data_IF_063267971337
#
_entry.id   IF_063267971337
#
_cell.length_a   1.000
_cell.length_b   1.000
_cell.length_c   1.000
_cell.angle_alpha   90.00
_cell.angle_beta   90.00
_cell.angle_gamma   90.00
#
_symmetry.space_group_name_H-M   'P 1'
#
loop_
_entity.id
_entity.type
_entity.pdbx_description
1 polymer ?
#
# COMPACT_ATOMS: atom_id res chain seq x y z
N UNK A 1 -9.33 15.36 10.64
CA UNK A 1 -10.10 14.36 10.80
C UNK A 1 -10.44 13.73 9.39
N UNK A 2 -10.07 12.07 9.49
CA UNK A 2 -10.25 11.59 8.20
C UNK A 2 -11.91 10.92 8.37
N UNK A 3 -12.44 11.32 7.80
CA UNK A 3 -14.56 10.94 7.35
C UNK A 3 -14.26 10.17 6.89
N UNK A 4 -15.36 8.82 7.55
CA UNK A 4 -15.65 7.68 7.17
C UNK A 4 -15.76 7.95 5.02
N UNK A 5 -16.47 8.60 4.52
CA UNK A 5 -16.13 9.02 3.11
C UNK A 5 -15.15 8.87 2.56
N UNK A 6 -13.76 9.88 3.13
CA UNK A 6 -12.39 9.52 2.52
C UNK A 6 -11.80 8.44 3.02
N UNK A 7 -11.71 7.32 4.82
CA UNK A 7 -11.62 6.23 3.77
C UNK A 7 -12.13 5.36 3.04
N UNK A 8 -13.58 4.97 3.13
CA UNK A 8 -14.07 4.53 1.65
C UNK A 8 -13.40 4.89 0.55
N UNK A 9 -13.64 6.12 -0.10
CA UNK A 9 -12.90 6.78 -1.24
C UNK A 9 -11.17 6.05 -1.66
N UNK A 10 -10.47 6.02 -0.08
CA UNK A 10 -9.35 5.32 -0.54
C UNK A 10 -9.17 3.96 -0.44
N UNK A 11 -9.84 3.50 -0.06
CA UNK A 11 -10.47 1.68 -0.35
C UNK A 11 -10.82 1.94 -2.01
N UNK A 12 -11.86 2.44 -2.38
CA UNK A 12 -12.01 2.37 -3.64
C UNK A 12 -11.42 2.87 -4.57
N UNK A 13 -10.35 3.53 -4.47
CA UNK A 13 -9.06 4.02 -5.42
C UNK A 13 -7.94 2.73 -5.36
N UNK A 14 -7.64 2.17 -3.63
CA UNK A 14 -6.95 1.25 -3.91
C UNK A 14 -7.20 0.02 -4.56
N UNK A 15 -8.73 -0.43 -4.92
CA UNK A 15 -9.36 -1.49 -5.55
C UNK A 15 -9.47 -1.19 -6.73
N UNK A 16 -9.85 -0.16 -7.05
CA UNK A 16 -9.29 0.42 -8.70
C UNK A 16 -8.34 0.38 -9.28
N UNK A 17 -7.15 0.96 -8.79
CA UNK A 17 -5.30 0.48 -8.86
C UNK A 17 -5.44 -0.60 -8.37
N UNK A 18 -5.44 -1.84 -7.87
CA UNK A 18 -5.32 -3.44 -7.96
C UNK A 18 -5.78 -3.81 -9.18
N UNK A 19 -7.28 -3.34 -10.07
CA UNK A 19 -8.05 -3.87 -10.69
C UNK A 19 -7.07 -3.86 -12.00
N UNK A 20 -6.64 -1.82 -12.02
CA UNK A 20 -6.12 -1.77 -13.16
C UNK A 20 -4.55 -2.34 -13.09
N UNK A 21 -4.17 -2.44 -12.24
CA UNK A 21 -2.77 -3.39 -12.16
C UNK A 21 -3.00 -5.05 -12.71
N UNK A 22 -4.14 -5.66 -12.59
CA UNK A 22 -4.08 -6.90 -12.59
C UNK A 22 -4.79 -6.39 -13.84
N UNK A 23 -5.46 -6.05 -14.50
CA UNK A 23 -6.14 -5.67 -16.02
C UNK A 23 -4.68 -5.64 -17.19
N UNK A 24 -4.06 -5.27 -16.35
CA UNK A 24 -2.74 -4.14 -17.53
C UNK A 24 -1.69 -5.48 -17.85
N UNK A 25 -1.67 -6.22 -16.47
CA UNK A 25 -0.85 -7.65 -16.79
C UNK A 25 -1.56 -8.52 -17.87
N UNK A 26 -2.88 -8.84 -17.81
CA UNK A 26 -3.51 -9.66 -18.31
C UNK A 26 -4.07 -9.21 -19.66
N UNK A 27 -3.89 -7.62 -19.97
CA UNK A 27 -3.64 -7.16 -21.59
C UNK A 27 -2.64 -7.70 -21.99
N UNK A 28 -1.14 -7.13 -20.85
CA UNK A 28 0.19 -7.68 -21.77
C UNK A 28 -0.06 -9.34 -22.05
N UNK A 29 -0.44 -9.87 -21.00
CA UNK A 29 -0.18 -11.48 -21.30
C UNK A 29 -0.92 -11.79 -22.56
N UNK A 30 -2.31 -11.00 -22.84
CA UNK A 30 -3.05 -11.36 -23.65
C UNK A 30 -2.17 -11.37 -25.68
N UNK A 31 -0.67 -10.13 -25.12
CA UNK A 31 -0.61 -9.64 -26.48
C UNK A 31 0.83 -9.93 -26.88
N UNK A 32 1.30 -11.28 -26.52
CA UNK A 32 2.77 -11.95 -26.49
C UNK A 32 3.53 -11.57 -27.55
N UNK A 33 4.54 -10.68 -27.03
CA UNK A 33 5.88 -10.66 -27.56
C UNK A 33 6.51 -9.45 -27.10
N UNK A 34 6.26 -9.37 -25.44
CA UNK A 34 6.93 -8.72 -24.62
C UNK A 34 7.52 -9.73 -23.28
N UNK A 35 9.04 -10.36 -23.29
CA UNK A 35 9.07 -10.66 -21.86
C UNK A 35 8.00 -10.81 -20.51
N UNK A 36 8.39 -12.09 -20.51
CA UNK A 36 6.96 -11.91 -19.62
C UNK A 36 7.11 -11.45 -18.27
N UNK A 37 5.78 -10.60 -17.77
CA UNK A 37 6.04 -9.76 -16.50
C UNK A 37 6.58 -10.35 -15.24
N UNK A 38 7.73 -10.00 -14.80
CA UNK A 38 8.27 -10.42 -13.42
C UNK A 38 7.35 -11.04 -12.37
N UNK A 39 7.04 -12.29 -12.36
CA UNK A 39 6.85 -13.28 -11.02
C UNK A 39 6.85 -12.33 -9.82
N UNK A 40 4.95 -12.29 -9.37
CA UNK A 40 5.03 -11.94 -8.09
C UNK A 40 5.99 -12.63 -7.27
N UNK A 41 6.85 -11.95 -6.02
CA UNK A 41 7.46 -12.72 -5.14
C UNK A 41 6.43 -12.73 -3.92
N UNK A 42 5.79 -13.91 -3.68
CA UNK A 42 4.81 -14.06 -2.45
C UNK A 42 5.40 -13.56 -1.22
N UNK A 43 6.76 -13.22 -0.74
CA UNK A 43 7.56 -12.88 0.06
C UNK A 43 7.44 -11.45 -0.33
N UNK A 44 7.65 -10.86 -1.49
CA UNK A 44 7.35 -9.04 -1.20
C UNK A 44 5.55 -9.27 -1.14
N UNK A 45 4.77 -9.81 -1.79
CA UNK A 45 3.35 -9.01 -1.80
C UNK A 45 3.20 -9.94 0.60
N UNK A 46 3.62 -10.02 1.02
CA UNK A 46 3.52 -10.23 2.41
C UNK A 46 3.91 -9.29 3.16
N UNK A 47 5.33 -8.94 2.35
CA UNK A 47 6.22 -7.84 3.23
C UNK A 47 5.09 -6.36 3.17
N UNK A 48 4.96 -6.05 2.07
CA UNK A 48 3.95 -5.40 1.55
C UNK A 48 2.62 -5.00 2.01
N UNK A 49 2.26 -5.75 2.34
CA UNK A 49 0.48 -6.13 3.16
C UNK A 49 1.02 -5.93 4.42
N UNK A 50 2.05 -6.24 5.35
CA UNK A 50 1.96 -5.64 6.19
C UNK A 50 2.85 -4.48 6.67
N UNK A 51 3.57 -4.06 5.49
CA UNK A 51 4.02 -2.83 5.89
C UNK A 51 2.91 -1.80 5.95
N UNK A 52 2.31 -1.89 5.26
CA UNK A 52 1.25 -0.83 5.07
C UNK A 52 -0.20 -1.04 5.78
N UNK A 53 -0.09 -2.20 5.94
CA UNK A 53 -1.18 -2.03 7.59
C UNK A 53 0.03 -1.54 9.34
N UNK A 54 1.12 -1.85 9.05
CA UNK A 54 1.97 -1.14 10.06
C UNK A 54 1.79 0.68 9.97
N UNK A 55 2.12 1.07 8.92
CA UNK A 55 2.35 2.07 8.53
C UNK A 55 0.91 3.22 8.74
N UNK A 56 -0.40 2.39 8.47
CA UNK A 56 -1.49 2.74 8.09
C UNK A 56 -2.12 3.27 9.93
N UNK A 57 -1.96 2.27 10.48
CA UNK A 57 -1.86 1.94 12.29
C UNK A 57 -1.47 2.91 12.64
N UNK A 58 -0.02 3.39 12.32
CA UNK A 58 0.86 4.09 13.03
C UNK A 58 0.73 5.40 12.92
N UNK A 59 0.18 6.02 11.54
CA UNK A 59 -0.45 7.04 11.06
C UNK A 59 -1.77 7.77 11.56
N UNK A 60 -2.54 6.57 11.89
CA UNK A 60 -3.95 6.76 12.34
C UNK A 60 -3.56 7.18 13.89
N UNK A 61 -2.72 6.31 14.69
CA UNK A 61 -2.83 6.22 16.02
C UNK A 61 -1.82 7.39 15.90
N UNK A 62 -1.48 8.18 15.42
CA UNK A 62 -0.41 9.26 14.75
C UNK A 62 0.80 9.09 15.94
N UNK A 63 1.44 8.21 15.79
CA UNK A 63 2.61 7.73 16.75
C UNK A 63 3.71 8.35 15.83
N UNK A 64 4.45 9.30 16.95
CA UNK A 64 5.47 9.74 16.93
C UNK A 64 5.20 11.11 16.29
N UNK A 65 3.82 11.78 15.92
CA UNK A 65 3.57 12.80 15.46
C UNK A 65 3.81 12.75 14.24
N UNK A 66 3.71 11.80 13.03
CA UNK A 66 3.41 11.62 11.81
C UNK A 66 2.09 12.69 11.23
N UNK A 67 1.62 12.30 11.61
CA UNK A 67 0.12 13.31 11.00
C UNK A 67 0.39 14.02 11.38
N UNK A 68 0.85 14.90 12.86
CA UNK A 68 0.70 16.22 12.74
C UNK A 68 2.03 17.40 12.68
N UNK A 69 3.11 16.79 12.02
CA UNK A 69 4.37 17.28 11.94
C UNK A 69 4.83 17.10 10.11
N UNK A 70 4.50 17.71 9.36
CA UNK A 70 4.91 17.51 8.32
C UNK A 70 5.97 17.26 7.72
N UNK A 71 7.38 17.77 8.47
CA UNK A 71 8.90 17.22 7.90
C UNK A 71 8.99 16.17 8.57
N UNK A 72 8.63 15.21 10.04
CA UNK A 72 8.28 13.91 10.10
C UNK A 72 7.85 13.34 9.14
N UNK A 73 6.53 13.40 8.76
CA UNK A 73 6.06 12.84 7.31
C UNK A 73 6.90 12.67 5.61
N UNK A 74 7.70 13.78 5.46
CA UNK A 74 8.67 13.67 4.77
C UNK A 74 9.75 12.69 5.14
N UNK A 75 10.86 12.75 6.21
CA UNK A 75 11.67 12.66 6.88
C UNK A 75 11.56 10.69 6.37
N UNK A 76 10.41 10.76 7.54
CA UNK A 76 10.03 8.66 7.38
C UNK A 76 9.57 8.57 5.73
N UNK A 77 8.67 9.38 4.76
CA UNK A 77 8.29 8.98 3.31
C UNK A 77 10.24 9.23 2.34
N UNK A 78 11.38 9.72 2.90
CA UNK A 78 12.89 9.56 2.54
C UNK A 78 13.22 8.36 2.98
N UNK A 79 13.02 8.14 4.19
CA UNK A 79 13.62 7.09 4.98
C UNK A 79 13.04 5.77 4.50
N UNK A 80 12.19 5.36 4.06
CA UNK A 80 11.25 4.47 3.50
C UNK A 80 11.90 4.06 1.91
N UNK A 81 11.71 5.25 1.39
CA UNK A 81 12.28 5.23 -0.03
C UNK A 81 14.23 4.75 -0.11
N UNK A 82 14.26 5.11 0.46
CA UNK A 82 15.81 5.15 0.82
C UNK A 82 15.90 2.87 1.02
N UNK A 83 15.01 3.00 2.05
CA UNK A 83 15.62 1.58 2.59
C UNK A 83 14.74 0.80 1.55
N UNK A 84 13.90 1.01 0.79
CA UNK A 84 13.45 0.45 -0.60
C UNK A 84 14.06 0.06 -1.49
N UNK A 85 14.65 1.04 -1.83
CA UNK A 85 15.95 1.21 -3.02
C UNK A 85 17.03 0.62 -2.51
N UNK A 86 16.90 0.12 -1.26
CA UNK A 86 18.61 -0.54 -0.90
C UNK A 86 18.28 -1.98 -0.14
N UNK A 87 16.85 -2.69 -0.03
CA UNK A 87 16.45 -3.63 0.47
C UNK A 87 15.91 -4.70 -0.70
N UNK A 88 15.72 -4.19 -1.35
CA UNK A 88 14.77 -4.85 -2.48
C UNK A 88 15.47 -5.50 -2.90
N UNK A 89 15.82 -6.87 -3.49
CA UNK A 89 16.84 -7.79 -3.88
C UNK A 89 16.51 -7.77 -5.27
N UNK A 90 15.26 -8.14 -5.95
CA UNK A 90 14.95 -7.83 -6.98
C UNK A 90 13.38 -7.67 -7.52
N UNK A 91 13.37 -7.00 -8.93
CA UNK A 91 11.58 -6.04 -9.19
C UNK A 91 11.15 -6.93 -9.19
N UNK A 92 10.85 -8.54 -9.32
CA UNK A 92 10.02 -9.46 -8.55
C UNK A 92 9.31 -9.00 -7.24
N UNK A 93 10.74 -8.68 -6.55
CA UNK A 93 9.93 -8.49 -4.96
C UNK A 93 9.41 -6.68 -4.79
N UNK A 94 9.97 -6.13 -6.07
CA UNK A 94 9.52 -4.22 -5.87
C UNK A 94 8.02 -4.89 -5.96
N UNK A 95 7.61 -5.44 -6.95
CA UNK A 95 6.48 -5.16 -8.01
C UNK A 95 5.65 -5.75 -6.73
N UNK A 96 6.13 -7.54 -5.99
CA UNK A 96 5.09 -7.83 -4.71
C UNK A 96 4.90 -6.79 -4.05
N UNK A 97 5.71 -6.50 -3.63
CA UNK A 97 5.37 -5.43 -2.48
C UNK A 97 4.46 -4.24 -2.60
N UNK A 98 4.96 -3.95 -4.13
CA UNK A 98 3.59 -3.06 -3.98
C UNK A 98 2.18 -3.23 -4.06
N UNK A 99 2.18 -4.43 -4.60
CA UNK A 99 0.90 -5.36 -4.97
C UNK A 99 0.67 -5.45 -3.67
N UNK A 100 1.06 -6.06 -2.55
CA UNK A 100 0.81 -6.09 -1.11
C UNK A 100 0.57 -4.60 -0.19
N UNK A 101 1.30 -3.62 -0.53
CA UNK A 101 0.41 -2.48 -0.09
C UNK A 101 -0.58 -2.25 -0.62
N UNK A 102 -0.96 -2.31 -1.61
CA UNK A 102 -2.68 -2.46 -2.42
C UNK A 102 -3.60 -3.15 -1.28
N UNK A 103 -3.10 -4.35 -0.98
CA UNK A 103 -3.75 -5.29 -0.58
C UNK A 103 -4.24 -5.00 1.03
N UNK A 104 -3.24 -3.97 1.64
CA UNK A 104 -3.08 -3.82 2.77
C UNK A 104 -3.80 -2.63 3.47
N UNK A 105 -3.54 -2.15 2.13
CA UNK A 105 -4.78 -0.83 2.39
C UNK A 105 -5.87 -1.23 2.43
N UNK A 106 -6.14 -2.00 2.02
CA UNK A 106 -7.87 -2.56 0.90
C UNK A 106 -7.87 -3.05 2.62
N UNK A 107 -7.62 -3.91 3.23
CA UNK A 107 -7.84 -4.59 4.48
C UNK A 107 -7.74 -3.51 5.39
N UNK A 108 -7.15 -2.99 6.46
CA UNK A 108 -6.83 -1.88 6.88
C UNK A 108 -8.01 -1.09 7.11
N UNK A 109 -8.53 -0.36 5.56
CA UNK A 109 -9.35 0.66 5.52
C UNK A 109 -11.23 0.13 5.15
N UNK A 110 -10.89 -1.16 4.96
CA UNK A 110 -12.14 -2.45 5.24
C UNK A 110 -12.33 -2.45 6.69
N UNK A 111 -11.13 -2.27 7.07
CA UNK A 111 -11.31 -2.83 8.90
C UNK A 111 -12.30 -1.74 9.74
N UNK A 112 -10.84 -0.75 9.64
CA UNK A 112 -11.07 0.75 10.30
C UNK A 112 -12.11 1.71 9.57
N UNK A 113 -12.38 1.67 8.67
CA UNK A 113 -13.47 2.55 7.73
C UNK A 113 -15.08 1.97 7.57
N UNK A 114 -15.02 0.38 6.92
CA UNK A 114 -16.61 0.12 7.20
C UNK A 114 -16.84 -0.45 7.98
N UNK A 115 -16.30 -1.43 8.45
CA UNK A 115 -16.60 -2.70 9.75
C UNK A 115 -16.61 -1.62 11.17
N UNK A 116 -15.60 -0.86 11.48
CA UNK A 116 -14.81 -0.03 12.56
C UNK A 116 -14.80 1.33 12.16
N UNK A 117 -15.18 2.32 13.41
CA UNK A 117 -14.38 3.88 13.14
C UNK A 117 -12.82 3.90 12.92
N UNK A 118 -12.59 4.60 12.49
CA UNK A 118 -10.69 4.97 12.53
C UNK A 118 -10.40 5.03 13.79
N UNK A 119 -9.05 4.59 14.18
CA UNK A 119 -8.77 5.35 15.20
C UNK A 119 -8.54 6.40 15.17
N UNK A 120 -8.72 7.89 16.63
CA UNK A 120 -8.89 8.70 16.26
C UNK A 120 -9.63 9.99 15.83
N UNK A 121 -10.75 9.08 15.59
CA UNK A 121 -11.72 10.14 15.05
C UNK A 121 -12.68 9.98 15.78
N UNK A 122 -12.64 9.84 17.13
CA UNK A 122 -13.58 9.70 18.38
C UNK A 122 -13.44 11.03 19.14
#
# INVERSE_FOLDING_TARGET
MVTRRRAVAECLLSAAALVVQTYSRNALHRHEEYDDPPPLSAGGVFAGTLYQLAYLWAYDRDWGRMRSNSYRRLAYGLCVTTVKRRLFPSDEFRFGFGTGGLVGSILYRFWYGVLRPVPGSA
#
